data_IF_290430157551
#
_entry.id   IF_290430157551
#
_cell.length_a   1.000
_cell.length_b   1.000
_cell.length_c   1.000
_cell.angle_alpha   90.00
_cell.angle_beta   90.00
_cell.angle_gamma   90.00
#
_symmetry.space_group_name_H-M   'P 1'
#
loop_
_entity.id
_entity.type
_entity.pdbx_description
1 polymer ?
#
# COMPACT_ATOMS: atom_id res chain seq x y z
N UNK A 1 -2.02 -46.60 -60.59
CA UNK A 1 -3.65 -46.93 -60.15
C UNK A 1 -3.88 -47.19 -58.42
N UNK A 2 -5.17 -47.06 -57.84
CA UNK A 2 -5.28 -46.55 -56.77
C UNK A 2 -5.45 -44.69 -56.32
N UNK A 3 -6.63 -44.31 -56.43
CA UNK A 3 -7.48 -43.20 -56.28
C UNK A 3 -7.58 -42.90 -54.59
N UNK A 4 -7.31 -41.40 -54.43
CA UNK A 4 -8.44 -40.56 -53.63
C UNK A 4 -8.16 -39.20 -54.08
N UNK A 5 -9.20 -38.89 -54.44
CA UNK A 5 -10.62 -38.18 -54.04
C UNK A 5 -10.77 -37.01 -53.03
N UNK A 6 -10.78 -35.51 -53.99
CA UNK A 6 -11.51 -34.66 -53.12
C UNK A 6 -11.80 -33.98 -52.04
N UNK A 7 -11.20 -32.95 -51.38
CA UNK A 7 -12.23 -31.99 -51.33
C UNK A 7 -11.61 -30.19 -51.42
N UNK A 8 -12.42 -29.70 -51.96
CA UNK A 8 -12.19 -28.09 -51.52
C UNK A 8 -12.82 -28.25 -50.17
N UNK A 9 -11.67 -26.55 -49.77
CA UNK A 9 -12.19 -26.26 -48.66
C UNK A 9 -13.44 -25.06 -49.26
N UNK A 10 -14.17 -25.57 -48.88
CA UNK A 10 -15.65 -24.39 -48.56
C UNK A 10 -15.05 -22.74 -48.29
N UNK A 11 -15.29 -22.04 -48.81
CA UNK A 11 -15.65 -20.99 -48.22
C UNK A 11 -17.07 -20.39 -47.32
N UNK A 12 -16.25 -19.74 -46.12
CA UNK A 12 -17.46 -19.31 -45.25
C UNK A 12 -16.32 -17.93 -44.55
N UNK A 13 -16.84 -16.98 -45.63
CA UNK A 13 -16.25 -15.70 -45.16
C UNK A 13 -17.74 -15.25 -44.26
N UNK A 14 -17.50 -14.84 -42.72
CA UNK A 14 -18.36 -14.59 -41.84
C UNK A 14 -18.69 -13.18 -42.66
N UNK A 15 -19.80 -12.56 -43.26
CA UNK A 15 -20.28 -10.98 -43.66
C UNK A 15 -20.18 -10.75 -42.22
N UNK A 16 -19.37 -10.10 -41.83
CA UNK A 16 -19.50 -9.41 -40.31
C UNK A 16 -20.48 -8.24 -41.00
N UNK A 17 -21.68 -8.27 -40.78
CA UNK A 17 -22.29 -6.97 -41.00
C UNK A 17 -21.48 -5.89 -39.73
N UNK A 18 -21.22 -4.61 -40.10
CA UNK A 18 -20.26 -3.45 -39.91
C UNK A 18 -21.56 -3.19 -38.50
N UNK A 19 -20.62 -3.48 -37.19
CA UNK A 19 -21.78 -3.71 -35.80
C UNK A 19 -21.81 -2.27 -35.80
N UNK A 20 -23.22 -2.03 -35.56
CA UNK A 20 -23.31 -0.50 -34.76
C UNK A 20 -22.31 0.18 -34.25
N UNK A 21 -21.50 -0.44 -33.52
CA UNK A 21 -20.63 0.05 -32.54
C UNK A 21 -19.13 0.34 -33.54
N UNK A 22 -18.83 -0.36 -34.62
CA UNK A 22 -17.86 -0.48 -35.15
C UNK A 22 -18.04 0.82 -36.60
N UNK A 23 -19.50 1.10 -36.73
CA UNK A 23 -20.01 2.20 -37.27
C UNK A 23 -20.03 3.49 -36.89
N UNK A 24 -20.25 3.66 -35.08
CA UNK A 24 -19.67 4.89 -34.16
C UNK A 24 -18.42 5.11 -34.03
N UNK A 25 -17.94 4.21 -34.11
CA UNK A 25 -16.32 4.40 -34.17
C UNK A 25 -15.37 4.85 -35.32
N UNK A 26 -16.37 4.62 -36.43
CA UNK A 26 -15.67 5.23 -37.83
C UNK A 26 -15.81 6.09 -38.24
N UNK A 27 -16.85 7.08 -37.19
CA UNK A 27 -16.73 8.20 -36.91
C UNK A 27 -16.00 9.25 -36.00
N UNK A 28 -15.45 8.56 -35.22
CA UNK A 28 -14.60 9.03 -34.09
C UNK A 28 -12.99 9.72 -35.16
N UNK A 29 -12.29 10.23 -34.50
CA UNK A 29 -10.98 10.39 -35.18
C UNK A 29 -9.40 8.97 -34.55
N UNK A 30 -10.38 7.86 -34.34
CA UNK A 30 -9.71 7.03 -33.99
C UNK A 30 -8.84 6.32 -35.19
N UNK A 31 -7.56 5.89 -35.34
CA UNK A 31 -7.19 4.84 -36.66
C UNK A 31 -7.39 3.58 -36.15
N UNK A 32 -8.11 2.03 -36.63
CA UNK A 32 -8.07 1.15 -36.09
C UNK A 32 -6.98 0.75 -35.94
N UNK A 33 -5.80 0.83 -36.27
CA UNK A 33 -4.59 0.65 -36.35
C UNK A 33 -4.07 1.05 -35.15
N UNK A 34 -4.37 1.74 -34.48
CA UNK A 34 -4.20 2.64 -33.17
C UNK A 34 -4.34 1.72 -31.63
N UNK A 35 -3.09 1.75 -30.78
CA UNK A 35 -3.95 1.02 -29.42
C UNK A 35 -4.41 1.39 -28.78
N UNK A 36 -4.60 2.78 -28.64
CA UNK A 36 -6.23 3.55 -28.26
C UNK A 36 -7.21 3.12 -29.13
N UNK A 37 -7.57 2.65 -29.93
CA UNK A 37 -8.50 2.38 -30.83
C UNK A 37 -9.64 1.12 -29.81
N UNK A 38 -8.66 0.52 -29.56
CA UNK A 38 -9.31 -0.64 -28.42
C UNK A 38 -9.37 -0.18 -26.94
N UNK A 39 -9.07 0.62 -26.52
CA UNK A 39 -9.46 1.56 -25.21
C UNK A 39 -10.54 2.32 -25.28
N UNK A 40 -10.60 3.22 -26.52
CA UNK A 40 -12.05 3.82 -26.91
C UNK A 40 -13.29 2.87 -27.21
N UNK A 41 -13.11 2.08 -28.04
CA UNK A 41 -14.21 1.01 -28.61
C UNK A 41 -14.98 0.30 -26.95
N UNK A 42 -13.94 -0.34 -25.81
CA UNK A 42 -13.91 -0.47 -24.47
C UNK A 42 -15.32 0.64 -23.53
N UNK A 43 -14.44 1.95 -24.29
CA UNK A 43 -14.81 3.38 -23.11
C UNK A 43 -16.39 3.45 -23.71
N UNK A 44 -16.72 3.33 -25.43
CA UNK A 44 -17.74 3.68 -25.97
C UNK A 44 -18.96 2.09 -25.79
N UNK A 45 -18.36 1.41 -25.40
CA UNK A 45 -19.34 -0.35 -24.95
C UNK A 45 -20.01 0.34 -23.69
N UNK A 46 -18.69 0.21 -22.47
CA UNK A 46 -19.21 0.84 -21.38
C UNK A 46 -19.99 1.72 -21.20
N UNK A 47 -19.93 3.11 -21.97
CA UNK A 47 -21.18 4.45 -21.83
C UNK A 47 -22.17 4.32 -22.19
N UNK A 48 -22.11 3.09 -23.61
CA UNK A 48 -23.37 2.64 -24.14
C UNK A 48 -24.24 1.78 -22.92
N UNK A 49 -23.70 1.30 -22.43
CA UNK A 49 -23.92 0.05 -22.01
C UNK A 49 -24.65 0.70 -20.06
N UNK A 50 -24.11 1.99 -19.69
CA UNK A 50 -24.45 2.75 -18.80
C UNK A 50 -25.44 4.02 -19.18
N UNK A 51 -25.87 4.65 -20.23
CA UNK A 51 -27.11 5.16 -20.90
C UNK A 51 -28.00 4.02 -21.00
N UNK A 52 -27.89 3.22 -21.63
CA UNK A 52 -28.95 2.26 -21.41
C UNK A 52 -29.78 1.98 -20.35
N UNK A 53 -29.00 1.89 -18.90
CA UNK A 53 -29.66 1.80 -17.78
C UNK A 53 -30.11 3.25 -17.00
N UNK A 54 -29.91 4.20 -17.54
CA UNK A 54 -30.43 5.51 -16.94
C UNK A 54 -31.41 6.29 -17.75
N UNK A 55 -31.83 5.74 -18.62
CA UNK A 55 -32.83 6.23 -19.71
C UNK A 55 -33.18 7.93 -20.16
N UNK A 56 -31.26 7.89 -20.29
CA UNK A 56 -31.00 9.43 -20.22
C UNK A 56 -31.78 10.04 -21.94
N UNK A 57 -32.42 10.88 -22.37
CA UNK A 57 -33.19 11.66 -22.97
C UNK A 57 -32.14 12.65 -24.35
N UNK A 58 -30.86 12.78 -23.14
CA UNK A 58 -29.97 13.75 -24.30
C UNK A 58 -28.34 13.69 -23.58
N UNK A 59 -27.59 12.96 -24.68
CA UNK A 59 -26.02 12.98 -24.61
C UNK A 59 -25.13 14.38 -24.19
N UNK A 60 -25.33 14.83 -23.03
CA UNK A 60 -24.55 16.05 -23.08
C UNK A 60 -23.47 15.78 -22.08
N UNK A 61 -22.20 16.85 -22.89
CA UNK A 61 -21.26 16.32 -21.62
C UNK A 61 -21.42 16.72 -20.16
N UNK A 62 -22.16 17.85 -19.45
CA UNK A 62 -22.99 17.11 -18.18
C UNK A 62 -23.16 16.32 -17.38
N UNK A 63 -23.66 15.00 -18.59
CA UNK A 63 -24.33 13.99 -18.45
C UNK A 63 -23.06 13.04 -18.29
N UNK A 64 -21.59 13.15 -19.22
CA UNK A 64 -20.69 12.09 -18.79
C UNK A 64 -20.06 12.56 -17.49
N UNK A 65 -19.65 13.78 -17.11
CA UNK A 65 -19.18 14.18 -15.56
C UNK A 65 -20.25 14.17 -14.84
N UNK A 66 -21.06 13.70 -14.66
CA UNK A 66 -21.97 13.26 -13.58
C UNK A 66 -21.83 11.55 -13.23
N UNK A 67 -21.48 10.98 -14.63
CA UNK A 67 -21.28 9.48 -14.29
C UNK A 67 -19.75 9.09 -13.95
N UNK A 68 -18.87 10.26 -14.15
CA UNK A 68 -17.27 10.39 -13.81
C UNK A 68 -17.57 10.68 -12.68
N UNK A 69 -18.48 11.66 -11.73
CA UNK A 69 -18.55 12.07 -10.42
C UNK A 69 -18.92 10.52 -9.44
N UNK A 70 -19.94 10.01 -10.32
CA UNK A 70 -20.43 8.82 -9.56
C UNK A 70 -19.46 7.64 -9.25
N UNK A 71 -18.77 7.26 -10.26
CA UNK A 71 -17.58 6.75 -10.66
C UNK A 71 -16.59 7.00 -9.14
N UNK A 72 -16.20 8.36 -9.23
CA UNK A 72 -15.08 8.70 -8.56
C UNK A 72 -15.66 8.87 -6.87
N UNK A 73 -16.75 8.89 -6.95
CA UNK A 73 -17.32 9.16 -4.97
C UNK A 73 -17.84 7.21 -4.73
N UNK A 74 -18.07 6.36 -5.88
CA UNK A 74 -17.61 4.40 -5.14
C UNK A 74 -16.24 4.64 -5.03
N UNK A 75 -15.22 5.03 -6.15
CA UNK A 75 -14.07 5.01 -5.78
C UNK A 75 -13.20 5.24 -4.65
N UNK A 76 -13.80 6.78 -4.18
CA UNK A 76 -13.42 7.33 -3.04
C UNK A 76 -14.23 6.89 -2.09
N UNK A 77 -15.31 6.23 -1.69
CA UNK A 77 -15.85 5.40 -0.70
C UNK A 77 -15.40 4.15 -0.12
N UNK A 78 -14.87 3.23 -1.87
CA UNK A 78 -14.14 1.91 -1.45
C UNK A 78 -12.64 1.93 -0.54
N UNK A 79 -11.77 3.26 -1.45
CA UNK A 79 -10.87 3.72 -0.97
C UNK A 79 -10.82 4.07 0.30
N UNK A 80 -11.56 5.04 0.73
CA UNK A 80 -12.04 5.82 2.38
C UNK A 80 -11.81 4.33 3.49
N UNK A 81 -12.85 3.74 3.01
CA UNK A 81 -12.62 1.81 3.51
C UNK A 81 -11.45 1.58 3.89
N UNK A 82 -10.71 1.04 2.91
CA UNK A 82 -9.58 0.59 2.81
C UNK A 82 -8.07 2.00 3.71
N UNK A 83 -8.30 2.84 3.81
CA UNK A 83 -7.55 3.65 3.80
C UNK A 83 -7.67 3.96 5.63
N UNK A 84 -9.24 3.93 5.87
CA UNK A 84 -9.65 4.33 7.29
C UNK A 84 -9.56 2.74 8.65
N UNK A 85 -8.61 1.36 7.73
CA UNK A 85 -8.72 0.40 8.39
C UNK A 85 -7.40 0.84 9.87
N UNK A 86 -8.09 0.48 10.74
CA UNK A 86 -7.17 0.54 11.69
C UNK A 86 -5.67 0.18 11.58
N UNK A 87 -5.54 -1.55 10.93
CA UNK A 87 -4.37 -1.72 10.75
C UNK A 87 -3.34 -0.70 10.20
N UNK A 88 -4.14 -0.54 8.66
CA UNK A 88 -3.27 0.15 7.72
C UNK A 88 -3.18 1.59 8.34
N UNK A 89 -4.36 1.82 9.28
CA UNK A 89 -3.62 3.25 9.69
C UNK A 89 -2.58 3.61 10.71
N UNK A 90 -2.60 2.56 11.48
CA UNK A 90 -1.65 2.09 12.86
C UNK A 90 -0.22 1.86 11.97
N UNK A 91 -0.35 1.17 10.97
CA UNK A 91 1.02 1.03 10.32
C UNK A 91 1.62 2.45 9.43
N UNK A 92 0.81 3.31 8.29
CA UNK A 92 1.06 3.89 7.94
C UNK A 92 1.52 5.11 9.50
N UNK A 93 0.74 5.50 10.37
CA UNK A 93 1.18 6.38 11.06
C UNK A 93 2.50 6.60 11.60
N UNK A 94 2.91 4.94 11.47
CA UNK A 94 4.29 4.54 12.21
C UNK A 94 5.32 4.82 11.05
N UNK A 95 5.08 4.56 10.03
CA UNK A 95 5.59 4.48 8.34
C UNK A 95 6.03 6.16 8.18
N UNK A 96 5.16 6.98 8.63
CA UNK A 96 4.54 8.28 8.47
C UNK A 96 5.59 8.89 8.79
N UNK A 97 6.01 8.59 10.65
CA UNK A 97 6.85 9.28 11.75
C UNK A 97 8.49 8.95 11.26
N UNK A 98 8.53 7.76 10.89
CA UNK A 98 9.80 7.64 10.68
C UNK A 98 10.44 8.18 9.40
N UNK A 99 9.50 8.74 8.26
CA UNK A 99 9.70 8.94 7.37
C UNK A 99 9.85 10.34 7.86
N UNK A 100 9.27 10.98 8.47
CA UNK A 100 9.35 12.46 9.23
C UNK A 100 10.72 12.59 9.91
N UNK A 101 11.18 11.76 10.95
CA UNK A 101 12.43 11.61 11.48
C UNK A 101 13.72 11.76 10.67
N UNK A 102 13.22 10.83 9.66
CA UNK A 102 14.75 10.59 8.97
C UNK A 102 14.72 11.64 7.97
N UNK A 103 13.50 12.75 7.08
CA UNK A 103 13.65 13.79 6.63
C UNK A 103 14.36 14.72 7.30
N UNK A 104 13.91 14.72 8.18
CA UNK A 104 14.30 16.22 9.56
C UNK A 104 15.67 15.83 9.95
N UNK A 105 16.61 14.70 9.94
CA UNK A 105 18.00 14.46 10.31
C UNK A 105 18.69 14.65 9.03
N UNK A 106 19.72 15.43 9.87
CA UNK A 106 20.86 15.43 8.02
C UNK A 106 21.82 14.36 8.51
N UNK A 107 22.20 13.65 7.62
CA UNK A 107 22.92 12.35 7.79
C UNK A 107 24.18 12.75 7.84
N UNK A 108 24.86 14.24 7.22
CA UNK A 108 25.71 14.74 7.21
C UNK A 108 26.29 15.10 8.52
N UNK A 109 25.87 14.88 9.43
CA UNK A 109 26.30 15.52 10.38
C UNK A 109 26.42 14.59 11.77
N UNK A 110 26.81 13.28 10.58
CA UNK A 110 27.17 11.79 11.62
C UNK A 110 26.05 11.39 12.84
N UNK A 111 24.79 11.41 11.98
CA UNK A 111 23.68 10.74 12.72
C UNK A 111 23.44 9.65 12.19
N UNK A 112 22.98 8.78 12.86
CA UNK A 112 22.95 7.62 12.48
C UNK A 112 21.34 6.80 13.88
N UNK A 113 20.32 6.27 12.90
CA UNK A 113 19.42 6.11 13.08
C UNK A 113 19.32 4.52 13.09
N UNK A 114 19.20 3.69 14.45
CA UNK A 114 18.60 2.41 13.92
C UNK A 114 17.12 1.94 14.30
N UNK A 115 17.14 1.00 13.77
CA UNK A 115 15.65 0.70 13.42
C UNK A 115 15.28 -0.85 14.37
N UNK A 116 14.58 -0.80 15.28
CA UNK A 116 14.40 -2.19 16.28
C UNK A 116 12.86 -2.74 16.03
N UNK A 117 12.56 -3.34 15.02
CA UNK A 117 11.32 -3.96 14.95
C UNK A 117 10.77 -5.01 16.49
N UNK A 118 9.97 -4.59 17.10
CA UNK A 118 9.51 -4.95 18.72
C UNK A 118 7.70 -4.72 18.44
N UNK A 119 7.24 -5.69 19.04
CA UNK A 119 5.56 -5.21 19.49
C UNK A 119 5.96 -5.50 20.73
N UNK A 120 5.24 -4.18 21.56
CA UNK A 120 5.11 -3.91 22.86
C UNK A 120 4.94 -5.44 23.62
N UNK A 121 4.10 -6.05 23.24
CA UNK A 121 4.09 -7.57 23.92
C UNK A 121 5.22 -8.39 23.53
N UNK A 122 5.69 -8.40 23.10
CA UNK A 122 7.44 -9.54 22.19
C UNK A 122 8.44 -8.65 23.29
N UNK A 123 8.19 -7.22 23.37
CA UNK A 123 9.79 -6.54 24.17
C UNK A 123 9.23 -6.83 25.51
N UNK A 124 7.74 -7.16 26.12
CA UNK A 124 7.71 -7.43 27.83
C UNK A 124 8.04 -8.91 27.82
N UNK A 125 7.45 -9.72 26.93
CA UNK A 125 7.84 -11.10 26.99
C UNK A 125 9.29 -11.74 27.06
N UNK A 126 10.15 -10.90 26.18
CA UNK A 126 11.22 -10.91 26.21
C UNK A 126 12.09 -10.46 27.78
N UNK A 127 11.84 -9.12 28.06
CA UNK A 127 12.27 -8.93 29.93
C UNK A 127 11.64 -9.89 30.38
N UNK A 128 10.54 -10.60 30.36
CA UNK A 128 9.95 -11.70 31.52
C UNK A 128 10.51 -13.12 31.24
N UNK A 129 10.94 -13.36 30.01
CA UNK A 129 12.10 -14.40 29.84
C UNK A 129 13.15 -14.35 30.44
N UNK A 130 13.89 -13.36 29.78
CA UNK A 130 14.89 -13.11 30.52
C UNK A 130 15.12 -13.30 32.18
N UNK A 131 16.35 -14.36 32.97
CA UNK A 131 16.44 -14.15 34.28
C UNK A 131 16.72 -13.12 35.09
N UNK A 132 17.63 -12.38 33.59
CA UNK A 132 18.08 -10.52 34.60
C UNK A 132 17.69 -10.08 33.27
N UNK A 133 17.41 -8.46 33.67
CA UNK A 133 16.97 -7.54 32.59
C UNK A 133 18.55 -7.02 31.53
N UNK A 134 19.63 -7.28 32.15
CA UNK A 134 21.07 -7.63 31.41
C UNK A 134 21.05 -8.98 30.56
N UNK A 135 20.43 -9.41 30.05
CA UNK A 135 20.11 -10.43 29.60
C UNK A 135 19.74 -10.92 28.33
N UNK A 136 18.29 -9.81 28.67
CA UNK A 136 17.35 -9.33 27.82
C UNK A 136 18.03 -9.03 26.27
N UNK A 137 17.22 -9.37 25.42
CA UNK A 137 17.55 -8.90 23.72
C UNK A 137 17.49 -7.19 23.66
N UNK A 138 16.92 -6.64 24.20
CA UNK A 138 17.24 -5.25 24.09
C UNK A 138 18.63 -4.73 25.12
N UNK A 139 18.31 -5.12 26.18
CA UNK A 139 19.90 -4.76 26.65
C UNK A 139 21.11 -5.03 25.26
N UNK A 140 20.90 -6.06 25.05
CA UNK A 140 21.92 -6.49 23.98
C UNK A 140 22.26 -5.36 22.53
N UNK A 141 21.12 -5.01 22.46
CA UNK A 141 21.01 -4.14 21.13
C UNK A 141 21.17 -2.67 21.69
N UNK A 142 20.91 -2.17 22.98
CA UNK A 142 21.12 -0.47 23.49
C UNK A 142 22.52 -0.46 24.28
N UNK A 143 22.58 -1.70 24.96
CA UNK A 143 23.99 -1.34 25.74
C UNK A 143 25.04 -2.51 25.40
N UNK A 144 25.16 -3.88 24.86
CA UNK A 144 26.20 -4.48 24.85
C UNK A 144 26.66 -4.31 23.10
N UNK A 145 25.85 -3.86 22.03
CA UNK A 145 26.55 -3.72 20.79
C UNK A 145 26.85 -2.58 20.47
N UNK A 146 26.72 -1.41 21.62
CA UNK A 146 27.49 -0.02 21.36
C UNK A 146 28.16 0.43 23.00
N UNK A 147 27.34 0.76 23.93
CA UNK A 147 27.95 1.20 24.62
C UNK A 147 28.97 0.45 25.59
N UNK A 148 28.75 -1.12 25.72
CA UNK A 148 29.24 -2.29 26.25
C UNK A 148 30.64 -2.71 25.24
N UNK A 149 30.37 -2.02 24.18
CA UNK A 149 32.02 -3.17 22.92
C UNK A 149 32.89 -1.91 22.89
N UNK A 150 34.03 -2.26 22.70
CA UNK A 150 35.41 -1.72 22.70
C UNK A 150 35.67 -1.13 21.21
N UNK A 151 35.11 0.31 21.05
CA UNK A 151 35.31 1.00 19.75
C UNK A 151 33.70 0.98 19.00
N UNK A 152 32.74 0.51 19.86
CA UNK A 152 31.52 0.54 19.49
C UNK A 152 31.14 1.83 19.38
N UNK A 153 29.80 2.50 18.83
CA UNK A 153 29.04 3.31 19.01
C UNK A 153 27.92 3.44 19.66
N UNK A 154 27.74 3.82 20.82
CA UNK A 154 26.97 4.10 21.89
C UNK A 154 25.13 4.54 21.41
N UNK A 155 24.48 4.23 21.59
CA UNK A 155 22.96 4.63 21.39
C UNK A 155 22.81 5.69 22.37
N UNK A 156 22.22 6.82 21.76
CA UNK A 156 22.41 8.29 22.25
C UNK A 156 20.90 8.27 22.99
N UNK A 157 19.75 8.12 22.32
CA UNK A 157 18.57 8.20 23.08
C UNK A 157 17.65 7.00 22.49
N UNK A 158 16.48 6.26 23.11
CA UNK A 158 15.77 5.35 22.40
C UNK A 158 14.30 5.77 22.66
N UNK A 159 14.00 5.70 20.84
CA UNK A 159 12.78 6.20 20.24
C UNK A 159 11.61 4.79 20.83
N UNK A 160 10.57 4.77 21.78
CA UNK A 160 9.82 3.91 21.43
C UNK A 160 7.91 3.96 20.99
N UNK A 161 7.71 3.79 19.89
CA UNK A 161 6.36 3.94 19.12
C UNK A 161 5.59 3.39 19.59
N UNK A 162 5.12 3.85 21.09
CA UNK A 162 4.56 3.16 21.62
C UNK A 162 3.21 3.63 22.45
N UNK A 163 1.95 3.54 22.43
CA UNK A 163 1.11 3.98 23.25
C UNK A 163 0.76 3.20 24.71
N UNK A 164 1.71 4.13 25.51
CA UNK A 164 0.65 3.68 27.07
C UNK A 164 0.12 3.69 27.89
N UNK A 165 -0.41 3.03 28.84
CA UNK A 165 -1.76 2.87 29.24
C UNK A 165 -1.33 2.51 30.49
N UNK A 166 -2.23 3.42 31.36
CA UNK A 166 -2.42 3.18 33.08
C UNK A 166 -2.85 1.60 33.45
N UNK A 167 -2.29 0.63 32.90
CA UNK A 167 -1.79 -0.99 33.35
C UNK A 167 -0.96 -1.19 34.16
N UNK A 168 -0.72 -2.52 34.83
CA UNK A 168 -0.06 -3.23 35.58
C UNK A 168 1.25 -3.73 34.20
N UNK A 169 1.06 -4.48 33.24
CA UNK A 169 1.72 -4.70 32.05
C UNK A 169 2.94 -3.25 31.69
N UNK A 170 1.99 -2.28 31.32
CA UNK A 170 2.32 -1.29 30.70
C UNK A 170 4.11 -0.19 31.28
N UNK A 171 3.30 -0.53 33.07
CA UNK A 171 3.89 0.20 33.89
C UNK A 171 5.58 -0.68 34.42
N UNK A 172 5.33 -1.98 34.26
CA UNK A 172 6.05 -2.98 33.87
C UNK A 172 7.30 -2.78 32.71
N UNK A 173 6.44 -3.11 32.04
CA UNK A 173 7.36 -2.23 31.08
C UNK A 173 8.28 -1.20 31.11
N UNK A 174 7.53 -0.36 31.00
CA UNK A 174 8.29 1.11 31.49
C UNK A 174 9.24 0.64 32.48
N UNK A 175 9.53 0.13 33.73
CA UNK A 175 10.38 -0.18 34.49
C UNK A 175 11.50 -0.71 33.94
N UNK A 176 11.05 -1.81 33.02
CA UNK A 176 12.03 -2.31 32.91
C UNK A 176 13.23 -1.03 31.33
N UNK A 177 12.10 -0.73 30.61
CA UNK A 177 13.09 0.08 30.02
C UNK A 177 13.71 1.23 30.52
N UNK A 178 13.25 1.74 31.25
CA UNK A 178 13.50 2.80 32.49
C UNK A 178 15.00 2.17 33.02
N UNK A 179 15.19 0.81 33.39
CA UNK A 179 16.43 0.20 33.67
C UNK A 179 17.60 -0.21 33.00
N UNK A 180 17.12 -0.38 31.69
CA UNK A 180 18.01 -0.49 30.59
C UNK A 180 18.97 0.87 30.36
N UNK A 181 17.79 1.81 29.91
CA UNK A 181 18.55 3.44 29.63
C UNK A 181 19.13 3.68 30.89
N UNK A 182 18.20 4.00 31.71
CA UNK A 182 20.00 4.16 32.95
C UNK A 182 21.17 3.41 32.88
N UNK A 183 21.11 1.96 32.91
CA UNK A 183 22.36 1.26 32.49
C UNK A 183 23.35 2.15 30.75
N UNK A 184 23.07 2.10 30.03
CA UNK A 184 23.10 2.76 28.55
C UNK A 184 23.47 3.70 28.51
N UNK A 185 22.75 4.75 29.75
CA UNK A 185 22.62 6.51 29.40
C UNK A 185 21.90 6.90 28.69
N UNK A 186 20.95 6.03 27.92
CA UNK A 186 20.04 6.44 26.81
C UNK A 186 18.39 6.44 27.27
N UNK A 187 18.37 7.83 27.32
CA UNK A 187 16.69 8.13 27.59
C UNK A 187 15.80 7.69 27.01
#
# INVERSE_FOLDING_TARGET
MSLQEEVAPVSVAPEAGTSLLDNIMAQSRFQPESESYGIARQGVTAFISALLQNEAESVDILAVNAMIADIDDRISRQMDLILHDPVIQELESLLRSLKLLVERTDPRENIKIYLLHATKDELLDNFEFAPEITQSGFYKHVYSSGYGQFGGEPVAAVIGNYAFKNNAADLKLLKYVSAVSAMAHAP
#
